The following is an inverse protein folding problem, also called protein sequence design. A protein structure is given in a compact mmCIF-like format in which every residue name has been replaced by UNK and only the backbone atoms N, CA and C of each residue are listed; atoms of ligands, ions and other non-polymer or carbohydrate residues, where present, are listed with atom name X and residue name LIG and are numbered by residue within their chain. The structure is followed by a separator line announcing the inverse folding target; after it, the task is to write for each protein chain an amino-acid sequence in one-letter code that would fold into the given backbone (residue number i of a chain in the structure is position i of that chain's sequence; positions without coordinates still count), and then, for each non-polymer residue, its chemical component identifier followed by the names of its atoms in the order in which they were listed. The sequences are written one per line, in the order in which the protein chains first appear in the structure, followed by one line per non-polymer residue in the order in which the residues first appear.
data_IF_728511720547
#
_entry.id   IF_728511720547
#
_cell.length_a   1.000
_cell.length_b   1.000
_cell.length_c   1.000
_cell.angle_alpha   90.00
_cell.angle_beta   90.00
_cell.angle_gamma   90.00
#
_symmetry.space_group_name_H-M   'P 1'
#
loop_
_entity.id
_entity.type
_entity.pdbx_description
1 polymer ?
#
# COMPACT_ATOMS: atom_id res chain seq x y z
N UNK A 1 -5.83 -11.11 8.88
CA UNK A 1 -5.45 -11.30 7.21
C UNK A 1 -4.68 -12.16 6.69
N UNK A 2 -4.40 -12.14 5.48
CA UNK A 2 -3.53 -13.09 4.76
C UNK A 2 -3.02 -12.53 3.62
N UNK A 3 -1.55 -12.86 3.55
CA UNK A 3 -0.64 -12.22 2.18
C UNK A 3 -1.14 -13.19 1.09
N UNK A 4 -1.32 -12.61 -0.41
CA UNK A 4 -1.77 -13.06 -1.48
C UNK A 4 -0.58 -12.22 -2.40
N UNK A 5 -0.32 -13.22 -3.73
CA UNK A 5 0.30 -12.68 -4.82
C UNK A 5 -0.49 -13.49 -6.17
N UNK A 6 -0.12 -12.55 -6.84
CA UNK A 6 -1.06 -12.96 -8.54
C UNK A 6 -0.44 -12.48 -9.55
N UNK A 7 -0.36 -13.17 -9.96
CA UNK A 7 -0.30 -12.39 -11.95
C UNK A 7 -1.87 -12.87 -12.73
N UNK A 8 -2.29 -11.68 -13.32
CA UNK A 8 -3.24 -12.14 -14.04
C UNK A 8 -3.92 -10.77 -14.85
N UNK A 9 -4.40 -11.02 -15.70
CA UNK A 9 -5.01 -10.00 -16.78
C UNK A 9 -6.32 -9.19 -16.31
N UNK A 10 -6.13 -8.25 -16.43
CA UNK A 10 -6.88 -7.03 -15.77
C UNK A 10 -7.33 -6.14 -16.98
N UNK A 11 -7.16 -6.47 -18.36
CA UNK A 11 -7.42 -5.93 -19.71
C UNK A 11 -8.77 -4.40 -19.32
N UNK A 12 -9.82 -4.43 -18.62
CA UNK A 12 -10.66 -3.67 -18.58
C UNK A 12 -10.55 -2.11 -18.11
N UNK A 13 -9.04 -2.28 -17.22
CA UNK A 13 -9.10 -1.11 -16.53
C UNK A 13 -7.32 -1.29 -16.27
N UNK A 14 -6.81 -2.18 -16.41
CA UNK A 14 -4.89 -1.85 -16.14
C UNK A 14 -4.34 -0.76 -17.03
N UNK A 15 -4.40 -0.93 -18.06
CA UNK A 15 -3.28 0.09 -19.00
C UNK A 15 -3.97 1.16 -19.81
N UNK A 16 -3.64 2.34 -19.53
CA UNK A 16 -4.32 3.64 -20.22
C UNK A 16 -5.86 3.92 -19.66
N UNK A 17 -6.22 2.93 -18.16
CA UNK A 17 -7.59 3.00 -18.23
C UNK A 17 -8.72 1.82 -19.12
N UNK A 18 -7.88 1.01 -19.59
CA UNK A 18 -8.22 -0.70 -20.19
C UNK A 18 -8.66 0.08 -21.45
N UNK A 19 -8.02 1.09 -22.29
CA UNK A 19 -8.22 1.31 -23.49
C UNK A 19 -6.88 0.28 -24.22
N UNK A 20 -5.66 -0.17 -24.01
CA UNK A 20 -4.82 -1.25 -24.33
C UNK A 20 -5.46 -2.25 -23.63
N UNK A 21 -5.39 -3.66 -24.63
CA UNK A 21 -5.67 -4.68 -23.75
C UNK A 21 -4.14 -5.72 -24.34
N UNK A 22 -4.31 -6.62 -23.58
CA UNK A 22 -3.18 -7.54 -23.92
C UNK A 22 -2.98 -8.37 -25.14
N UNK A 23 -1.54 -8.04 -25.65
CA UNK A 23 -1.41 -8.72 -26.95
C UNK A 23 -0.85 -10.41 -26.14
N UNK A 24 -1.60 -11.33 -26.36
CA UNK A 24 -1.50 -12.37 -25.85
C UNK A 24 -0.18 -13.28 -26.61
N UNK A 25 -0.02 -12.82 -27.89
CA UNK A 25 1.17 -13.22 -28.89
C UNK A 25 2.59 -12.93 -27.98
N UNK A 26 2.71 -12.23 -27.31
CA UNK A 26 3.96 -11.86 -26.13
C UNK A 26 4.19 -12.86 -24.88
N UNK A 27 3.20 -13.38 -24.93
CA UNK A 27 2.91 -15.13 -23.48
C UNK A 27 4.31 -16.07 -23.85
N UNK A 28 4.62 -16.31 -22.84
CA UNK A 28 4.38 -16.24 -21.66
C UNK A 28 4.65 -14.99 -20.83
N UNK A 29 3.70 -14.13 -19.83
CA UNK A 29 3.89 -13.29 -19.06
C UNK A 29 4.35 -13.71 -17.44
N UNK A 30 5.87 -13.47 -17.07
CA UNK A 30 6.57 -13.60 -16.13
C UNK A 30 6.70 -13.19 -14.95
N UNK A 31 6.17 -13.31 -13.66
CA UNK A 31 6.56 -12.48 -12.45
C UNK A 31 7.53 -13.37 -11.51
N UNK A 32 8.72 -12.66 -11.37
CA UNK A 32 9.34 -13.83 -10.33
C UNK A 32 9.65 -12.92 -9.09
N UNK A 33 9.62 -14.41 -7.87
CA UNK A 33 9.52 -13.60 -6.35
C UNK A 33 10.33 -14.46 -5.65
N UNK A 34 11.23 -13.60 -4.74
CA UNK A 34 11.95 -14.19 -3.91
C UNK A 34 12.13 -13.11 -2.29
N UNK A 35 13.02 -13.51 -1.57
CA UNK A 35 13.20 -13.38 -0.10
C UNK A 35 11.72 -13.11 0.48
N UNK A 36 10.88 -14.00 0.42
CA UNK A 36 9.78 -14.21 1.41
C UNK A 36 9.99 -13.91 2.51
N UNK A 37 9.74 -13.14 3.47
CA UNK A 37 9.53 -12.51 4.91
C UNK A 37 8.60 -12.42 5.33
N UNK A 38 8.12 -13.13 6.18
CA UNK A 38 6.54 -12.30 7.12
C UNK A 38 7.19 -12.43 8.36
N UNK A 39 6.88 -11.21 8.91
CA UNK A 39 7.35 -10.64 10.62
C UNK A 39 6.17 -9.97 10.96
N UNK A 40 5.33 -10.85 11.80
CA UNK A 40 3.94 -10.00 12.24
C UNK A 40 3.16 -10.99 13.13
N UNK A 41 2.20 -10.51 13.74
CA UNK A 41 1.19 -11.18 14.46
C UNK A 41 0.37 -12.02 13.89
N UNK A 42 0.45 -13.54 13.89
CA UNK A 42 -0.36 -14.43 13.57
C UNK A 42 -1.45 -14.61 14.57
N UNK A 43 -2.77 -14.90 13.88
CA UNK A 43 -3.81 -14.56 14.19
C UNK A 43 -4.05 -16.07 15.36
N UNK A 44 -4.78 -15.62 16.31
CA UNK A 44 -4.88 -17.45 17.57
C UNK A 44 -6.21 -16.33 17.92
N UNK A 45 -7.18 -17.65 18.15
CA UNK A 45 -8.41 -18.05 18.68
C UNK A 45 -8.33 -17.94 20.01
N UNK A 46 -8.91 -16.72 20.89
CA UNK A 46 -9.81 -15.53 20.68
C UNK A 46 -9.17 -14.30 19.96
N UNK A 47 -8.05 -14.15 20.40
CA UNK A 47 -7.31 -13.37 20.13
C UNK A 47 -5.48 -13.50 20.32
N UNK A 48 -4.78 -13.27 19.44
CA UNK A 48 -3.25 -13.36 19.77
C UNK A 48 -2.35 -12.46 20.45
N UNK A 49 -1.17 -13.13 21.58
CA UNK A 49 -1.14 -12.49 22.29
C UNK A 49 -0.40 -10.80 22.10
N UNK A 50 0.25 -11.07 20.99
CA UNK A 50 0.80 -9.70 20.62
C UNK A 50 -0.27 -8.26 20.55
N UNK A 51 -1.62 -8.93 20.62
CA UNK A 51 -2.72 -7.68 20.47
C UNK A 51 -2.24 -6.87 22.40
N UNK A 52 -1.84 -7.24 23.07
CA UNK A 52 -2.00 -7.35 24.52
C UNK A 52 -0.67 -7.09 25.20
N UNK A 53 0.07 -6.65 24.20
CA UNK A 53 1.27 -6.42 24.25
C UNK A 53 1.85 -4.53 23.65
N UNK A 54 2.38 -4.20 24.31
CA UNK A 54 2.74 -2.45 23.24
C UNK A 54 4.16 -2.83 23.78
N UNK A 55 4.70 -2.26 22.78
CA UNK A 55 6.75 -2.20 22.72
C UNK A 55 7.55 -3.25 22.97
N UNK A 56 6.63 -4.41 22.69
CA UNK A 56 7.07 -6.28 22.43
C UNK A 56 7.50 -6.12 20.96
N UNK A 57 6.98 -5.79 19.92
CA UNK A 57 7.63 -5.88 18.88
C UNK A 57 8.24 -4.53 18.50
N UNK A 58 9.10 -5.02 17.02
CA UNK A 58 9.84 -3.49 16.73
C UNK A 58 8.88 -2.43 16.03
N UNK A 59 7.90 -2.70 15.39
CA UNK A 59 6.60 -2.17 14.69
C UNK A 59 5.65 -1.55 16.01
N UNK A 60 5.37 -1.60 16.79
CA UNK A 60 4.95 -0.79 17.93
C UNK A 60 5.84 -0.38 18.89
N UNK A 61 6.85 0.29 18.68
CA UNK A 61 7.68 0.95 19.68
C UNK A 61 7.25 2.58 19.06
N UNK A 62 7.60 3.06 20.10
CA UNK A 62 7.22 4.86 19.78
C UNK A 62 7.97 5.49 18.44
N UNK A 63 8.83 5.01 18.22
CA UNK A 63 9.77 5.64 16.87
C UNK A 63 9.08 4.99 15.58
N UNK A 64 8.10 3.79 15.81
CA UNK A 64 7.57 3.03 14.45
C UNK A 64 5.89 3.97 14.70
N UNK A 65 5.59 4.90 15.42
CA UNK A 65 4.44 5.43 15.26
C UNK A 65 4.45 6.58 14.38
N UNK A 66 5.81 7.32 13.91
CA UNK A 66 5.51 8.09 12.62
C UNK A 66 6.93 7.69 12.12
N UNK A 67 6.80 8.07 10.72
CA UNK A 67 7.67 8.13 9.86
C UNK A 67 9.10 9.10 9.96
N UNK A 68 10.12 9.06 10.27
CA UNK A 68 11.36 9.52 10.47
C UNK A 68 11.17 10.53 9.48
N UNK A 69 11.71 12.06 9.73
CA UNK A 69 12.13 13.22 9.15
C UNK A 69 12.36 13.06 7.31
N UNK A 70 13.33 12.18 7.13
CA UNK A 70 13.91 11.28 6.02
C UNK A 70 12.55 11.09 5.54
N UNK A 71 12.16 9.84 5.95
CA UNK A 71 10.98 9.58 5.13
C UNK A 71 9.89 10.31 4.89
N UNK A 72 9.52 11.58 5.49
CA UNK A 72 8.65 12.31 5.31
C UNK A 72 8.94 13.01 4.33
N UNK A 73 10.15 12.94 4.12
CA UNK A 73 11.04 13.70 3.03
C UNK A 73 10.90 13.11 1.78
N UNK A 74 10.99 11.62 1.60
CA UNK A 74 10.73 11.11 0.39
C UNK A 74 9.33 10.35 -0.10
N UNK A 75 8.68 10.79 1.03
CA UNK A 75 7.34 10.53 0.52
C UNK A 75 6.55 11.84 -0.67
N UNK A 76 7.05 12.95 0.10
CA UNK A 76 6.76 13.99 -0.18
C UNK A 76 6.88 14.08 -1.73
N UNK A 77 8.76 13.83 -1.76
CA UNK A 77 9.01 13.85 -2.96
C UNK A 77 8.36 13.27 -4.00
N UNK A 78 7.55 11.49 -3.56
CA UNK A 78 6.98 10.70 -4.25
C UNK A 78 6.00 11.60 -4.72
N UNK A 79 5.03 12.03 -3.82
CA UNK A 79 3.83 12.86 -3.95
C UNK A 79 4.14 13.81 -5.00
N UNK A 80 4.44 14.94 -5.04
CA UNK A 80 5.18 15.80 -6.26
C UNK A 80 5.62 15.19 -7.20
N UNK A 81 6.43 13.92 -7.47
CA UNK A 81 6.95 13.89 -9.08
C UNK A 81 7.00 12.44 -9.49
N UNK A 82 5.69 11.62 -8.92
CA UNK A 82 5.70 10.23 -9.18
C UNK A 82 4.18 9.74 -9.40
N UNK A 83 3.43 10.43 -8.42
CA UNK A 83 2.14 10.54 -8.23
C UNK A 83 1.17 10.67 -9.73
N UNK A 84 0.23 9.91 -10.13
CA UNK A 84 -0.62 10.32 -11.36
C UNK A 84 -2.31 10.45 -11.18
N UNK A 85 -2.17 9.55 -9.94
CA UNK A 85 -3.78 9.86 -9.38
C UNK A 85 -3.49 9.21 -7.74
N UNK A 86 -4.78 10.50 -7.50
CA UNK A 86 -4.81 9.78 -6.05
C UNK A 86 -6.22 10.57 -5.33
N UNK A 87 -7.19 9.70 -4.82
CA UNK A 87 -8.44 9.42 -4.63
C UNK A 87 -8.50 10.53 -3.74
N UNK A 88 -7.45 11.15 -2.84
CA UNK A 88 -7.41 12.18 -2.06
C UNK A 88 -8.35 13.34 -2.74
N UNK A 89 -7.36 13.73 -4.09
CA UNK A 89 -7.35 15.07 -4.78
C UNK A 89 -8.76 14.95 -5.66
N UNK A 90 -9.29 13.57 -5.93
CA UNK A 90 -10.60 13.00 -6.65
C UNK A 90 -11.74 13.65 -6.67
N UNK A 91 -11.98 15.12 -7.04
CA UNK A 91 -13.20 16.10 -6.67
C UNK A 91 -14.45 15.62 -7.49
N UNK A 92 -13.84 14.93 -8.42
CA UNK A 92 -15.13 14.31 -9.12
C UNK A 92 -15.73 13.24 -8.51
N UNK A 93 -14.90 12.04 -8.46
CA UNK A 93 -15.37 11.10 -8.19
C UNK A 93 -15.70 11.07 -6.05
N UNK A 94 -14.80 12.43 -5.51
CA UNK A 94 -15.20 12.35 -4.15
C UNK A 94 -15.48 13.96 -3.73
N UNK A 95 -16.61 14.59 -3.35
CA UNK A 95 -16.92 15.87 -4.17
C UNK A 95 -16.77 16.27 -2.44
N UNK A 96 -16.89 15.59 -1.48
CA UNK A 96 -16.24 15.84 0.01
C UNK A 96 -14.86 15.23 0.30
N UNK A 97 -14.16 16.07 0.88
CA UNK A 97 -13.33 15.07 1.53
C UNK A 97 -13.46 14.36 2.32
N UNK A 98 -12.51 13.42 2.27
CA UNK A 98 -13.00 12.58 3.21
C UNK A 98 -11.66 12.02 4.75
N UNK A 99 -11.93 11.65 5.48
CA UNK A 99 -11.66 12.54 6.90
C UNK A 99 -10.05 11.96 6.81
N UNK A 100 -9.46 10.81 6.46
CA UNK A 100 -7.87 10.17 6.60
C UNK A 100 -7.60 11.09 5.64
N UNK A 101 -8.23 11.90 4.43
CA UNK A 101 -7.12 12.79 3.90
C UNK A 101 -6.75 14.04 4.19
N UNK A 102 -7.56 14.19 5.06
CA UNK A 102 -6.78 15.47 6.08
C UNK A 102 -5.76 15.47 7.13
N UNK A 103 -5.24 14.25 6.83
CA UNK A 103 -3.95 13.74 7.57
C UNK A 103 -2.73 14.69 7.23
N UNK A 104 -2.24 15.63 7.78
CA UNK A 104 -1.09 16.25 7.67
C UNK A 104 -0.09 14.51 7.44
N UNK A 105 1.03 14.68 6.60
CA UNK A 105 2.05 13.36 6.75
C UNK A 105 2.81 14.02 7.70
N UNK A 106 3.37 15.42 8.06
CA UNK A 106 3.92 16.85 8.70
C UNK A 106 3.52 16.63 9.99
N UNK A 107 2.47 16.21 10.84
CA UNK A 107 2.03 15.89 11.91
C UNK A 107 2.50 14.78 12.71
#
# INVERSE_FOLDING_TARGET
MYLFSSIWNADDWATRGGMEKTDWKKAPFVSSYKDFSVDGCQWEDPYPACVSTTTQNWWDQYEAWHLSDSQKMDFAWVERNLVIYDYCKDTERYPQMLEECSLSPWD
#
